data_IF_239379497527
#
_entry.id   IF_239379497527
#
_cell.length_a   1.000
_cell.length_b   1.000
_cell.length_c   1.000
_cell.angle_alpha   90.00
_cell.angle_beta   90.00
_cell.angle_gamma   90.00
#
_symmetry.space_group_name_H-M   'P 1'
#
loop_
_entity.id
_entity.type
_entity.pdbx_description
1 polymer ?
#
# COMPACT_ATOMS: atom_id res chain seq x y z
N UNK A 1 9.59 11.74 -0.83
CA UNK A 1 8.31 11.54 -1.34
C UNK A 1 7.31 11.72 0.06
N UNK A 2 6.79 12.69 0.04
CA UNK A 2 5.34 13.34 1.23
C UNK A 2 4.18 13.50 0.08
N UNK A 3 3.57 12.60 -0.16
CA UNK A 3 1.99 12.66 -0.48
C UNK A 3 1.84 13.39 -1.98
N UNK A 4 2.97 12.65 -2.98
CA UNK A 4 3.02 13.05 -4.18
C UNK A 4 1.83 12.35 -4.71
N UNK A 5 1.06 13.22 -6.31
CA UNK A 5 0.56 12.66 -6.44
C UNK A 5 0.52 12.59 -7.81
N UNK A 6 -0.09 11.61 -8.64
CA UNK A 6 -0.28 11.36 -10.11
C UNK A 6 -1.29 10.87 -10.76
N UNK A 7 -2.19 11.16 -11.81
CA UNK A 7 -3.36 10.41 -12.40
C UNK A 7 -2.92 9.60 -13.70
N UNK A 8 -2.77 8.35 -13.34
CA UNK A 8 -2.49 7.07 -14.58
C UNK A 8 -3.57 6.40 -14.71
N UNK A 9 -4.03 6.77 -16.08
CA UNK A 9 -5.39 6.07 -16.62
C UNK A 9 -6.45 6.57 -15.19
N UNK A 10 -7.67 5.73 -15.29
CA UNK A 10 -8.93 6.33 -14.03
C UNK A 10 -8.40 6.51 -13.32
N UNK A 11 -6.95 6.16 -12.70
CA UNK A 11 -7.04 5.86 -11.20
C UNK A 11 -5.78 7.54 -10.54
N UNK A 12 -6.16 7.51 -9.55
CA UNK A 12 -5.27 8.31 -8.22
C UNK A 12 -4.18 7.39 -7.84
N UNK A 13 -3.03 8.08 -7.86
CA UNK A 13 -1.69 6.88 -7.55
C UNK A 13 -0.71 8.12 -6.35
N UNK A 14 -1.17 7.71 -5.43
CA UNK A 14 -0.36 8.79 -4.38
C UNK A 14 0.80 7.78 -3.85
N UNK A 15 1.91 8.33 -3.79
CA UNK A 15 2.94 7.98 -3.25
C UNK A 15 3.80 8.46 -2.25
N UNK A 16 4.07 8.02 -0.67
CA UNK A 16 3.78 8.69 0.47
C UNK A 16 5.02 7.50 0.97
N UNK A 17 6.16 8.30 2.16
CA UNK A 17 6.90 7.77 2.26
C UNK A 17 6.58 7.34 4.55
N UNK A 18 5.50 7.22 4.42
CA UNK A 18 4.97 6.95 5.67
C UNK A 18 5.57 5.20 6.01
N UNK A 19 5.52 5.10 7.48
CA UNK A 19 6.10 4.20 7.50
C UNK A 19 5.79 4.03 9.14
N UNK A 20 5.07 4.96 9.70
CA UNK A 20 4.72 4.46 11.24
C UNK A 20 3.43 4.46 11.03
N UNK A 21 2.49 4.28 12.11
CA UNK A 21 1.22 3.94 11.87
C UNK A 21 0.84 5.43 12.73
N UNK A 22 0.97 6.51 13.14
CA UNK A 22 0.84 7.98 13.07
C UNK A 22 0.79 8.35 11.83
N UNK A 23 1.96 8.11 10.79
CA UNK A 23 2.29 8.78 9.62
C UNK A 23 0.99 8.40 8.66
N UNK A 24 0.92 6.52 8.62
CA UNK A 24 0.14 6.35 7.65
C UNK A 24 -1.66 6.49 8.27
N UNK A 25 -1.64 6.91 9.23
CA UNK A 25 -2.87 7.24 9.65
C UNK A 25 -3.22 8.86 8.99
N UNK A 26 -2.56 9.49 8.88
CA UNK A 26 -2.11 10.57 8.51
C UNK A 26 -2.46 10.93 7.11
N UNK A 27 -1.97 9.77 6.16
CA UNK A 27 -1.61 10.22 5.14
C UNK A 27 -3.27 9.33 4.20
N UNK A 28 -3.56 8.55 5.33
CA UNK A 28 -4.56 8.07 4.50
C UNK A 28 -6.17 8.92 4.96
N UNK A 29 -6.12 9.64 6.09
CA UNK A 29 -6.67 10.92 6.58
C UNK A 29 -6.87 12.06 5.25
N UNK A 30 -5.40 12.05 5.19
CA UNK A 30 -5.32 13.07 3.85
C UNK A 30 -6.15 13.11 2.59
N UNK A 31 -5.66 11.90 2.01
CA UNK A 31 -6.48 11.37 0.84
C UNK A 31 -7.86 11.44 0.95
N UNK A 32 -8.47 11.04 2.31
CA UNK A 32 -10.01 10.74 2.29
C UNK A 32 -10.35 12.35 1.93
N UNK A 33 -9.84 13.44 2.35
CA UNK A 33 -10.36 14.54 2.88
C UNK A 33 -10.58 15.10 1.09
N UNK A 34 -9.28 14.79 0.33
CA UNK A 34 -9.13 15.57 -1.17
C UNK A 34 -9.86 14.79 -2.06
N UNK A 35 -10.40 13.26 -1.28
CA UNK A 35 -10.92 13.03 -2.45
C UNK A 35 -12.05 11.86 -1.67
N UNK A 36 -13.34 12.37 -1.07
CA UNK A 36 -14.34 12.58 -0.39
C UNK A 36 -15.52 10.98 -0.90
N UNK A 37 -15.05 11.15 -2.12
CA UNK A 37 -16.20 10.48 -2.85
C UNK A 37 -15.27 8.78 -3.78
N UNK A 38 -14.37 9.03 -2.86
CA UNK A 38 -13.53 7.90 -4.04
C UNK A 38 -13.04 6.77 -3.40
N UNK A 39 -12.87 5.89 -3.56
CA UNK A 39 -12.56 4.83 -2.38
C UNK A 39 -10.94 4.93 -2.51
N UNK A 40 -10.35 4.73 -0.77
CA UNK A 40 -9.06 5.07 -0.63
C UNK A 40 -8.33 3.10 -0.46
N UNK A 41 -7.73 2.79 -0.97
CA UNK A 41 -7.01 1.47 -1.16
C UNK A 41 -5.58 1.81 -1.06
N UNK A 42 -4.85 1.17 0.12
CA UNK A 42 -3.81 1.40 0.67
C UNK A 42 -3.05 0.43 0.37
N UNK A 43 -1.77 0.07 0.41
CA UNK A 43 -0.99 -0.35 -0.22
C UNK A 43 0.66 -0.10 0.78
N UNK A 44 1.02 -0.99 1.33
CA UNK A 44 2.10 -0.36 2.50
C UNK A 44 2.49 -1.58 2.82
N UNK A 45 4.01 -1.58 2.48
CA UNK A 45 5.06 -2.55 3.18
C UNK A 45 5.82 -2.50 4.16
N UNK A 46 5.22 -2.80 5.07
CA UNK A 46 6.24 -2.94 6.21
C UNK A 46 7.67 -2.82 6.40
N UNK A 47 8.20 -2.14 7.18
CA UNK A 47 9.53 -1.84 7.31
C UNK A 47 10.33 -2.62 8.66
N UNK A 48 11.62 -3.92 8.18
CA UNK A 48 12.44 -4.65 9.48
C UNK A 48 11.08 -5.22 10.36
N UNK A 49 11.27 -6.32 10.32
CA UNK A 49 10.45 -7.66 11.33
C UNK A 49 10.11 -7.14 12.79
N UNK A 50 11.51 -6.14 13.12
CA UNK A 50 11.37 -5.95 14.77
C UNK A 50 10.10 -5.01 14.82
N UNK A 51 10.02 -3.96 13.77
CA UNK A 51 9.34 -3.15 14.05
C UNK A 51 8.01 -3.36 13.61
N UNK A 52 7.74 -4.53 12.71
CA UNK A 52 6.50 -5.01 12.51
C UNK A 52 5.97 -5.44 13.54
N UNK A 53 6.31 -6.37 14.02
CA UNK A 53 6.04 -6.93 15.14
C UNK A 53 5.91 -6.06 16.04
N UNK A 54 6.48 -4.87 16.91
CA UNK A 54 6.34 -4.50 17.70
C UNK A 54 4.92 -3.46 17.54
N UNK A 55 4.68 -3.06 16.51
CA UNK A 55 3.86 -2.19 16.32
C UNK A 55 2.32 -2.45 15.36
N UNK A 56 2.82 -4.04 15.51
CA UNK A 56 1.74 -4.63 14.39
C UNK A 56 -0.01 -4.47 14.78
N UNK A 57 -0.40 -4.00 16.09
CA UNK A 57 -1.48 -3.79 16.26
C UNK A 57 -2.10 -2.37 16.11
N UNK A 58 -0.77 -1.64 16.15
CA UNK A 58 -1.01 0.00 15.96
C UNK A 58 -1.10 0.00 14.39
N UNK A 59 -0.23 -0.60 13.27
CA UNK A 59 -0.28 -0.73 11.96
C UNK A 59 -1.09 -0.96 10.92
N UNK A 60 -2.07 -2.30 12.07
CA UNK A 60 -3.74 -2.79 11.37
C UNK A 60 -4.92 -1.51 11.64
N UNK A 61 -4.35 -0.87 12.62
CA UNK A 61 -5.41 0.11 13.39
C UNK A 61 -5.79 0.86 12.43
N UNK A 62 -4.74 1.71 11.85
CA UNK A 62 -4.08 2.39 11.08
C UNK A 62 -4.25 2.28 9.49
N UNK A 63 -4.09 1.21 9.17
CA UNK A 63 -4.30 0.78 7.58
C UNK A 63 -6.22 0.29 7.69
N UNK A 64 -6.91 -0.03 8.60
CA UNK A 64 -8.43 -0.34 8.91
C UNK A 64 -9.06 1.07 8.35
N UNK A 65 -8.05 2.30 8.43
CA UNK A 65 -9.03 3.65 7.87
C UNK A 65 -9.04 3.78 6.41
N UNK A 66 -8.36 3.07 5.87
CA UNK A 66 -8.43 2.42 4.41
C UNK A 66 -9.35 1.56 3.97
N UNK A 67 -10.53 2.14 3.00
CA UNK A 67 -11.43 1.31 2.25
C UNK A 67 -11.31 0.05 2.44
N UNK A 68 -9.57 -0.36 1.29
CA UNK A 68 -9.15 -1.57 0.93
C UNK A 68 -7.92 -1.52 1.46
N UNK A 69 -6.89 -2.48 1.96
CA UNK A 69 -5.68 -3.02 2.13
C UNK A 69 -5.29 -4.55 1.41
N UNK A 70 -3.89 -3.50 0.82
CA UNK A 70 -3.15 -4.46 0.36
C UNK A 70 -1.73 -4.58 1.25
N UNK A 71 -0.75 -5.65 1.04
CA UNK A 71 0.45 -5.34 1.91
C UNK A 71 1.40 -6.10 0.67
N UNK A 72 2.65 -5.60 0.82
CA UNK A 72 4.29 -6.19 0.04
C UNK A 72 4.68 -6.70 1.49
N UNK A 73 5.39 -7.84 0.69
CA UNK A 73 6.61 -8.67 1.88
C UNK A 73 7.16 -7.62 2.73
N UNK A 74 7.76 -7.66 3.42
CA UNK A 74 8.48 -6.57 4.69
C UNK A 74 9.35 -6.41 4.00
N UNK A 75 9.96 -5.20 3.89
CA UNK A 75 11.31 -4.90 3.54
C UNK A 75 12.62 -4.67 4.85
N UNK A 76 13.38 -6.07 4.66
CA UNK A 76 14.34 -6.11 5.99
C UNK A 76 16.09 -5.80 5.37
N UNK A 77 16.80 -5.66 5.76
CA UNK A 77 18.33 -5.97 5.56
C UNK A 77 18.25 -7.48 5.97
N UNK A 78 19.75 -8.06 5.78
CA UNK A 78 19.83 -9.21 5.67
C UNK A 78 19.96 -9.79 6.75
N UNK A 79 19.91 -9.15 7.99
CA UNK A 79 20.90 -9.50 9.46
C UNK A 79 19.16 -9.88 9.64
N UNK A 80 17.94 -9.23 9.18
CA UNK A 80 16.68 -9.84 9.64
C UNK A 80 15.82 -10.45 8.74
N UNK A 81 16.37 -11.55 8.04
CA UNK A 81 15.51 -12.53 7.30
C UNK A 81 15.13 -13.38 7.74
N UNK A 82 15.35 -14.12 8.71
CA UNK A 82 14.49 -15.02 9.36
C UNK A 82 13.71 -14.24 10.39
N UNK A 83 12.80 -13.02 10.09
CA UNK A 83 11.78 -12.89 11.64
C UNK A 83 10.99 -13.40 11.71
N UNK A 84 10.18 -13.82 12.69
CA UNK A 84 9.27 -14.98 13.01
C UNK A 84 7.56 -14.46 11.97
N UNK A 85 7.84 -13.06 11.90
CA UNK A 85 6.64 -12.63 11.48
C UNK A 85 6.59 -12.35 9.84
N UNK A 86 5.41 -12.48 9.02
CA UNK A 86 5.45 -11.87 7.61
C UNK A 86 4.40 -10.83 7.49
N UNK A 87 4.46 -10.63 6.15
CA UNK A 87 3.18 -9.54 6.09
C UNK A 87 1.92 -10.21 5.83
N UNK A 88 1.46 -11.76 5.57
CA UNK A 88 0.20 -11.91 5.80
C UNK A 88 -0.19 -11.95 7.38
N UNK A 89 0.49 -12.11 8.43
CA UNK A 89 0.37 -12.02 9.82
C UNK A 89 -0.16 -10.49 10.12
N UNK A 90 0.46 -9.53 9.48
CA UNK A 90 -0.37 -8.39 9.62
C UNK A 90 -1.57 -8.14 8.55
N UNK A 91 -1.57 -8.46 7.64
CA UNK A 91 -3.02 -8.63 7.11
C UNK A 91 -4.10 -9.15 7.75
N UNK A 92 -3.93 -10.44 8.74
CA UNK A 92 -4.48 -11.35 9.37
C UNK A 92 -5.34 -10.22 10.59
N UNK A 93 -4.75 -9.22 10.80
CA UNK A 93 -5.01 -8.55 12.24
C UNK A 93 -5.39 -7.41 11.73
N UNK A 94 -5.80 -7.37 10.27
CA UNK A 94 -5.98 -6.14 9.76
C UNK A 94 -8.00 -6.28 9.43
N UNK A 95 -8.44 -5.49 10.35
CA UNK A 95 -10.16 -6.19 10.36
C UNK A 95 -11.20 -6.20 8.77
N UNK A 96 -10.57 -5.76 8.05
CA UNK A 96 -10.80 -5.81 6.66
C UNK A 96 -10.22 -6.68 5.74
N UNK A 97 -9.27 -7.28 6.28
CA UNK A 97 -8.05 -8.21 5.94
C UNK A 97 -6.97 -7.17 4.84
N UNK A 98 -5.89 -8.52 4.81
CA UNK A 98 -4.93 -7.47 3.97
C UNK A 98 -4.27 -8.24 2.64
N UNK A 99 -4.43 -8.67 1.88
CA UNK A 99 -3.91 -9.44 0.97
C UNK A 99 -2.95 -8.81 1.11
N UNK A 100 -1.52 -9.86 0.39
CA UNK A 100 -0.23 -9.52 0.25
C UNK A 100 0.15 -9.68 -1.04
N UNK A 101 0.32 -8.66 -1.99
CA UNK A 101 0.80 -8.55 -3.15
C UNK A 101 2.35 -9.06 -3.52
N UNK A 102 2.18 -9.55 -4.69
CA UNK A 102 3.37 -9.65 -5.50
C UNK A 102 3.89 -8.71 -6.13
N UNK A 103 5.41 -8.64 -6.61
CA UNK A 103 5.70 -7.73 -7.12
C UNK A 103 5.59 -8.13 -9.05
N UNK A 104 5.51 -9.19 -9.35
CA UNK A 104 5.17 -10.63 -9.94
C UNK A 104 3.58 -10.00 -10.72
N UNK A 105 2.90 -9.94 -9.92
CA UNK A 105 1.90 -10.20 -9.81
C UNK A 105 0.39 -8.79 -9.16
N UNK A 106 0.26 -7.56 -9.89
CA UNK A 106 -0.50 -6.61 -9.26
C UNK A 106 -1.44 -6.85 -9.61
N UNK A 107 -1.77 -7.52 -9.98
CA UNK A 107 -3.44 -7.51 -11.08
C UNK A 107 -4.64 -7.20 -10.09
N UNK A 108 -4.50 -7.82 -8.61
CA UNK A 108 -5.49 -7.27 -8.21
C UNK A 108 -6.26 -5.84 -7.55
N UNK A 109 -4.98 -4.94 -7.92
CA UNK A 109 -5.11 -3.64 -8.18
C UNK A 109 -6.08 -3.30 -9.15
N UNK A 110 -6.19 -4.15 -10.33
CA UNK A 110 -7.09 -3.44 -11.58
C UNK A 110 -8.31 -3.43 -11.32
N UNK A 111 -8.67 -4.24 -9.96
CA UNK A 111 -10.00 -4.83 -9.97
C UNK A 111 -10.50 -2.96 -9.39
N UNK A 112 -10.32 -1.93 -9.35
CA UNK A 112 -10.57 -0.53 -8.77
C UNK A 112 -10.78 0.12 -10.24
N UNK A 113 -11.64 1.23 -10.22
CA UNK A 113 -11.42 1.99 -11.15
C UNK A 113 -11.93 3.38 -10.97
N UNK A 114 -11.45 4.40 -10.92
CA UNK A 114 -11.88 6.13 -11.03
C UNK A 114 -11.66 6.10 -9.63
N UNK A 115 -10.49 5.60 -8.61
CA UNK A 115 -10.51 5.21 -7.33
C UNK A 115 -9.27 5.71 -6.92
N UNK A 116 -8.64 5.92 -5.93
CA UNK A 116 -7.24 6.69 -5.55
C UNK A 116 -6.28 5.43 -4.69
N UNK A 117 -5.40 4.64 -5.07
CA UNK A 117 -4.10 4.12 -4.31
C UNK A 117 -3.14 4.45 -4.22
N UNK A 118 -3.16 4.73 -2.53
CA UNK A 118 -1.68 5.29 -2.06
C UNK A 118 -0.88 3.86 -1.52
N UNK A 119 0.87 4.39 -1.84
CA UNK A 119 1.62 3.63 -1.84
C UNK A 119 2.70 4.22 -0.85
N UNK A 120 2.30 3.06 0.52
CA UNK A 120 3.11 3.68 1.41
C UNK A 120 4.83 3.05 2.14
N UNK A 121 5.57 3.43 2.37
CA UNK A 121 6.03 2.84 2.69
C UNK A 121 7.75 3.10 2.60
N UNK A 122 8.80 2.98 3.11
CA UNK A 122 10.42 3.14 3.42
C UNK A 122 11.30 2.68 2.94
N UNK A 123 10.82 1.61 2.12
CA UNK A 123 11.81 0.02 1.32
C UNK A 123 11.79 0.78 0.00
N UNK A 124 11.75 -0.08 -0.86
CA UNK A 124 11.60 -0.28 -2.30
C UNK A 124 10.15 -0.33 -2.83
N UNK A 125 8.94 -0.17 -2.21
CA UNK A 125 7.43 0.09 -2.30
C UNK A 125 7.68 0.75 -3.44
N UNK A 126 8.42 1.91 -4.06
CA UNK A 126 8.68 2.62 -5.50
C UNK A 126 8.56 1.39 -6.40
N UNK A 127 8.95 0.25 -6.46
CA UNK A 127 9.15 -1.02 -7.83
C UNK A 127 7.59 -0.81 -7.87
N UNK A 128 6.91 -1.55 -6.80
CA UNK A 128 5.78 -1.59 -6.91
C UNK A 128 4.52 -0.78 -6.99
N UNK A 129 4.76 0.55 -6.56
CA UNK A 129 4.44 1.30 -7.64
C UNK A 129 4.35 1.34 -9.18
N UNK A 130 5.70 1.60 -9.48
CA UNK A 130 6.03 1.35 -10.94
C UNK A 130 5.58 0.10 -11.93
N UNK A 131 5.64 -0.88 -11.49
CA UNK A 131 4.57 -2.15 -11.58
C UNK A 131 3.77 -1.63 -12.05
N UNK A 132 2.41 -1.20 -11.24
CA UNK A 132 1.42 -1.27 -11.15
C UNK A 132 0.78 -0.10 -12.15
N UNK A 133 1.27 1.02 -12.04
CA UNK A 133 1.40 1.71 -13.20
C UNK A 133 2.11 1.46 -14.90
N UNK A 134 2.74 0.65 -15.36
CA UNK A 134 2.95 -0.38 -15.83
C UNK A 134 1.85 -1.15 -16.84
N UNK A 135 1.10 -1.62 -15.64
CA UNK A 135 0.17 -2.53 -15.98
C UNK A 135 -1.17 -1.70 -16.51
N UNK A 136 -1.52 -0.23 -15.73
CA UNK A 136 -2.45 0.63 -16.50
C UNK A 136 -2.45 1.26 -17.53
N UNK A 137 -1.08 1.50 -17.54
CA UNK A 137 -0.56 2.18 -18.98
C UNK A 137 -1.06 1.08 -20.32
N UNK A 138 -0.15 0.10 -19.54
CA UNK A 138 -0.30 -1.12 -20.79
C UNK A 138 -2.37 -1.81 -20.75
N UNK A 139 -2.90 -1.44 -20.02
CA UNK A 139 -4.20 -1.94 -20.09
C UNK A 139 -5.01 -0.24 -21.28
N UNK A 140 -4.67 0.59 -20.69
CA UNK A 140 -5.12 1.95 -21.72
C UNK A 140 -4.46 1.58 -22.98
N UNK A 141 -3.44 1.57 -23.32
CA UNK A 141 -3.34 1.31 -24.66
C UNK A 141 -4.17 -0.07 -25.54
N UNK A 142 -4.67 -0.63 -24.83
CA UNK A 142 -4.95 -1.98 -25.72
C UNK A 142 -6.50 -1.74 -25.66
N UNK A 143 -6.73 -0.54 -24.65
CA UNK A 143 -8.49 -0.39 -25.04
C UNK A 143 -8.25 0.99 -25.94
N UNK A 144 -7.58 1.29 -26.58
CA UNK A 144 -7.52 1.88 -27.72
C UNK A 144 -7.73 1.35 -28.95
#
# INVERSE_FOLDING_TARGET
>A
RRFSEKKVADMVIIDDYAHHPSEIAATIDAARQQYPKKKIIAVFQPHTFSRTVALMDDFAKSLDLADKVYLTEIFSSIREQNGEVSAKDLGEKISKGGEVLSLDNMSPLLDFHDDVVIFMGAGDIPKYEQAYEELLSNLSLKNN
#
